data_IF_123329151362
#
_entry.id   IF_123329151362
#
_cell.length_a   1.000
_cell.length_b   1.000
_cell.length_c   1.000
_cell.angle_alpha   90.00
_cell.angle_beta   90.00
_cell.angle_gamma   90.00
#
_symmetry.space_group_name_H-M   'P 1'
#
loop_
_entity.id
_entity.type
_entity.pdbx_description
1 polymer ?
#
# COMPACT_ATOMS: atom_id res chain seq x y z
N UNK A 1 16.41 21.96 1.01
CA UNK A 1 15.66 22.09 1.92
C UNK A 1 14.83 21.20 1.69
N UNK A 2 14.87 19.67 1.91
CA UNK A 2 14.56 18.54 1.56
C UNK A 2 12.90 18.01 2.02
N UNK A 3 11.49 19.01 1.93
CA UNK A 3 10.09 18.06 1.87
C UNK A 3 10.33 16.57 1.92
N UNK A 4 10.69 16.64 3.02
CA UNK A 4 10.08 14.74 3.77
C UNK A 4 8.43 14.94 3.81
N UNK A 5 8.05 14.40 2.43
CA UNK A 5 6.33 14.47 2.39
C UNK A 5 6.15 14.15 3.37
N UNK A 6 4.99 14.14 3.77
CA UNK A 6 3.91 13.95 4.99
C UNK A 6 3.48 11.82 5.08
N UNK A 7 3.84 12.11 3.33
CA UNK A 7 3.51 10.44 2.86
C UNK A 7 4.91 9.59 3.40
N UNK A 8 6.35 9.96 3.27
CA UNK A 8 7.00 9.46 3.98
C UNK A 8 7.07 9.55 5.46
N UNK A 9 6.92 9.83 6.09
CA UNK A 9 6.79 9.94 7.27
C UNK A 9 5.79 8.82 7.45
N UNK A 10 4.31 9.30 7.21
CA UNK A 10 3.61 7.83 7.87
C UNK A 10 3.70 6.53 7.49
N UNK A 11 4.74 6.40 6.25
CA UNK A 11 5.07 5.35 5.36
C UNK A 11 6.59 4.57 6.69
N UNK A 12 7.01 5.85 7.24
CA UNK A 12 8.26 5.43 8.52
C UNK A 12 7.78 4.87 9.45
N UNK A 13 6.09 5.78 10.08
CA UNK A 13 5.61 5.44 11.03
C UNK A 13 4.98 3.81 11.11
N UNK A 14 4.34 3.41 9.86
CA UNK A 14 3.95 2.46 9.46
C UNK A 14 4.54 1.14 9.46
N UNK A 15 5.92 1.43 9.16
CA UNK A 15 7.06 0.01 9.32
C UNK A 15 7.43 0.03 10.76
N UNK A 16 7.48 0.67 11.40
CA UNK A 16 7.98 0.88 12.73
C UNK A 16 6.75 0.50 13.82
N UNK A 17 5.99 0.40 13.44
CA UNK A 17 4.17 -0.44 14.22
C UNK A 17 4.41 -1.54 14.03
N UNK A 18 4.49 -2.15 12.48
CA UNK A 18 5.06 -3.40 11.98
C UNK A 18 6.28 -4.45 12.63
N UNK A 19 6.87 -3.36 12.49
CA UNK A 19 8.16 -3.84 13.42
C UNK A 19 7.98 -4.62 14.93
N UNK A 20 7.18 -3.45 15.64
CA UNK A 20 6.76 -3.57 16.74
C UNK A 20 5.89 -4.62 17.16
N UNK A 21 4.69 -5.03 16.23
CA UNK A 21 4.16 -5.90 16.41
C UNK A 21 4.88 -7.29 15.89
N UNK A 22 5.66 -7.32 14.92
CA UNK A 22 6.34 -8.45 14.40
C UNK A 22 7.60 -9.35 15.99
N UNK A 23 7.82 -8.43 16.58
CA UNK A 23 8.46 -8.68 17.92
C UNK A 23 7.33 -8.80 19.30
N UNK A 24 6.37 -8.58 19.27
CA UNK A 24 5.46 -9.00 20.10
C UNK A 24 4.96 -10.34 19.61
N UNK A 25 4.86 -10.67 18.32
CA UNK A 25 4.20 -11.88 18.15
C UNK A 25 4.87 -13.02 18.12
N UNK A 26 6.27 -12.30 17.91
CA UNK A 26 7.83 -13.45 18.07
C UNK A 26 7.40 -14.46 19.65
N UNK A 27 6.82 -14.04 20.76
CA UNK A 27 6.59 -14.77 21.71
C UNK A 27 5.09 -15.07 21.89
N UNK A 28 4.22 -14.89 20.85
CA UNK A 28 2.70 -15.26 21.46
C UNK A 28 2.57 -17.00 20.93
N UNK A 29 1.45 -17.38 21.35
CA UNK A 29 0.61 -18.49 20.79
C UNK A 29 0.72 -18.16 18.86
N UNK A 30 0.81 -19.57 18.64
CA UNK A 30 0.61 -19.80 17.59
C UNK A 30 -0.68 -19.42 16.99
N UNK A 31 -1.94 -19.59 17.74
CA UNK A 31 -3.34 -18.93 16.83
C UNK A 31 -3.35 -17.76 16.71
N UNK A 32 -1.71 -16.87 17.98
CA UNK A 32 -2.49 -15.46 17.81
C UNK A 32 -1.45 -14.73 16.70
N UNK A 33 -0.41 -15.45 16.27
CA UNK A 33 0.22 -15.31 15.16
C UNK A 33 -0.72 -15.39 14.41
N UNK A 34 -1.27 -16.20 13.93
CA UNK A 34 -2.17 -16.41 12.31
C UNK A 34 -2.95 -15.58 12.36
N UNK A 35 -3.85 -15.27 13.54
CA UNK A 35 -4.57 -13.89 13.44
C UNK A 35 -4.39 -12.78 12.95
N UNK A 36 -3.17 -12.36 13.66
CA UNK A 36 -2.37 -11.37 13.51
C UNK A 36 -1.52 -11.37 11.97
N UNK A 37 -1.43 -12.31 11.53
CA UNK A 37 -0.76 -12.11 9.98
C UNK A 37 -2.32 -11.85 9.41
N UNK A 38 -3.20 -12.73 9.17
CA UNK A 38 -4.38 -12.45 9.17
C UNK A 38 -5.10 -10.90 8.60
N UNK A 39 -5.15 -10.38 9.83
CA UNK A 39 -5.02 -9.16 10.32
C UNK A 39 -4.10 -8.18 9.53
N UNK A 40 -2.97 -7.94 9.36
CA UNK A 40 -1.95 -7.84 8.62
C UNK A 40 -2.26 -7.23 6.98
N UNK A 41 -2.23 -8.66 6.67
CA UNK A 41 -2.98 -8.83 5.37
C UNK A 41 -4.06 -7.98 4.64
N UNK A 42 -5.06 -8.04 5.09
CA UNK A 42 -5.53 -7.32 5.16
C UNK A 42 -5.76 -6.04 5.26
N UNK A 43 -5.15 -5.63 6.36
CA UNK A 43 -4.55 -4.01 6.54
C UNK A 43 -3.88 -3.59 5.31
N UNK A 44 -3.22 -4.64 5.03
CA UNK A 44 -1.79 -4.32 3.80
C UNK A 44 -2.63 -3.93 2.63
N UNK A 45 -3.36 -4.62 2.10
CA UNK A 45 -4.61 -4.71 1.15
C UNK A 45 -5.60 -3.43 0.44
N UNK A 46 -5.57 -3.18 1.91
CA UNK A 46 -6.94 -2.19 1.88
C UNK A 46 -5.76 -0.71 1.84
N UNK A 47 -5.06 -0.41 2.65
CA UNK A 47 -3.47 0.59 2.19
C UNK A 47 -2.97 0.53 1.21
N UNK A 48 -2.88 -0.63 0.38
CA UNK A 48 -2.53 -0.94 -0.87
C UNK A 48 -3.62 -0.46 -2.01
N UNK A 49 -4.66 -0.81 -1.85
CA UNK A 49 -6.04 -0.55 -2.65
C UNK A 49 -5.90 0.79 -2.74
N UNK A 50 -5.98 1.90 -1.57
CA UNK A 50 -5.77 2.94 -1.36
C UNK A 50 -4.79 3.85 -1.93
N UNK A 51 -3.47 3.97 -1.87
CA UNK A 51 -2.12 4.31 -2.47
C UNK A 51 -2.18 4.35 -3.90
N UNK A 52 -2.81 3.05 -4.36
CA UNK A 52 -2.99 2.44 -5.80
C UNK A 52 -3.84 3.32 -6.49
N UNK A 53 -4.93 3.60 -6.17
CA UNK A 53 -5.95 4.37 -6.76
C UNK A 53 -5.57 5.72 -6.57
N UNK A 54 -5.25 6.52 -5.44
CA UNK A 54 -4.84 7.84 -5.57
C UNK A 54 -3.46 8.03 -6.46
N UNK A 55 -2.40 7.23 -6.74
CA UNK A 55 -1.27 7.35 -7.57
C UNK A 55 -1.72 7.44 -9.15
N UNK A 56 -2.89 6.41 -9.71
CA UNK A 56 -3.84 6.16 -10.71
C UNK A 56 -4.08 7.67 -10.91
N UNK A 57 -4.93 8.37 -10.05
CA UNK A 57 -6.09 9.46 -10.27
C UNK A 57 -5.04 10.15 -10.60
N UNK A 58 -3.83 10.78 -9.76
CA UNK A 58 -2.76 11.78 -10.16
C UNK A 58 -2.21 12.00 -11.49
N UNK A 59 -1.66 10.58 -11.55
CA UNK A 59 -1.45 10.18 -12.93
C UNK A 59 -1.78 10.59 -14.24
N UNK A 60 -3.46 10.34 -14.11
CA UNK A 60 -3.92 10.73 -14.79
C UNK A 60 -4.91 12.08 -14.76
N UNK A 61 -4.65 12.52 -13.63
CA UNK A 61 -4.42 14.67 -13.57
C UNK A 61 -3.07 14.96 -14.40
N UNK A 62 -2.11 14.45 -14.79
CA UNK A 62 -0.94 14.67 -15.32
C UNK A 62 -0.91 14.21 -16.65
N UNK A 63 -1.86 13.68 -17.41
CA UNK A 63 -2.27 13.46 -18.48
C UNK A 63 -1.68 12.01 -19.05
N UNK A 64 -1.34 11.14 -18.23
CA UNK A 64 -0.63 10.04 -18.54
C UNK A 64 -1.64 8.91 -19.06
N UNK A 65 -1.27 8.40 -20.16
CA UNK A 65 -2.19 7.15 -20.77
C UNK A 65 -1.89 6.06 -20.11
N UNK A 66 -3.17 5.10 -19.82
CA UNK A 66 -3.62 4.43 -19.13
C UNK A 66 -2.34 3.10 -18.92
N UNK A 67 -1.85 3.07 -20.88
CA UNK A 67 -0.84 1.99 -20.91
C UNK A 67 0.72 2.21 -20.27
N UNK A 68 0.75 3.41 -20.08
CA UNK A 68 1.63 3.75 -19.60
C UNK A 68 1.89 3.62 -17.55
N UNK A 69 0.82 3.78 -17.07
CA UNK A 69 0.20 3.49 -15.78
C UNK A 69 0.00 2.40 -15.52
N UNK A 70 -0.25 1.54 -16.85
CA UNK A 70 -0.36 0.03 -16.21
C UNK A 70 1.01 -0.93 -16.56
N UNK A 71 2.07 0.01 -17.45
CA UNK A 71 3.27 -0.28 -16.97
C UNK A 71 3.65 -0.12 -16.09
N UNK A 72 3.59 1.09 -15.17
CA UNK A 72 4.49 1.53 -13.74
C UNK A 72 4.10 0.28 -12.83
N UNK A 73 2.85 0.32 -12.87
CA UNK A 73 2.13 -1.02 -11.66
C UNK A 73 2.38 -2.52 -12.08
N UNK A 74 2.93 -2.69 -13.09
CA UNK A 74 3.20 -3.99 -13.24
C UNK A 74 2.00 -4.66 -13.69
N UNK A 75 0.50 -3.96 -14.06
CA UNK A 75 -0.94 -4.61 -14.26
C UNK A 75 -1.49 -4.41 -15.66
N UNK A 76 -2.66 -4.71 -15.73
CA UNK A 76 -3.06 -4.56 -17.23
C UNK A 76 -3.41 -3.09 -17.57
N UNK A 77 -3.69 -2.41 -19.12
CA UNK A 77 -4.52 -1.27 -18.84
C UNK A 77 -6.44 -1.26 -18.67
N UNK A 78 -6.76 -2.73 -18.76
CA UNK A 78 -7.91 -2.93 -18.12
C UNK A 78 -7.81 -2.32 -16.68
N UNK A 79 -7.07 -3.00 -15.46
CA UNK A 79 -7.58 -3.09 -14.50
C UNK A 79 -7.12 -1.30 -13.70
N UNK A 80 -6.43 -0.81 -14.71
CA UNK A 80 -5.98 0.53 -14.86
C UNK A 80 -7.57 1.45 -14.85
N UNK A 81 -8.48 1.02 -15.65
CA UNK A 81 -9.51 1.24 -16.35
C UNK A 81 -10.40 1.57 -15.51
N UNK A 82 -10.75 -0.08 -14.57
CA UNK A 82 -11.79 -0.32 -13.51
C UNK A 82 -11.39 0.54 -12.38
N UNK A 83 -9.89 0.90 -12.07
CA UNK A 83 -9.30 1.70 -11.19
C UNK A 83 -9.79 3.42 -10.93
N UNK A 84 -10.13 3.86 -12.74
CA UNK A 84 -10.57 5.05 -12.95
C UNK A 84 -11.68 5.49 -13.13
N UNK A 85 -12.96 4.52 -13.51
CA UNK A 85 -14.14 4.53 -13.07
C UNK A 85 -15.16 4.90 -12.48
#
# INVERSE_FOLDING_TARGET
>A
MSHSNDWTTAVDEQARHLNDLCDQLAQAPVADRLHALGTLNEAFADLYACAQREAIHAAREEGWPLRRIAGALKCSHEQVRILTS
#
